data_IF_610098671415
#
_entry.id   IF_610098671415
#
_cell.length_a   1.000
_cell.length_b   1.000
_cell.length_c   1.000
_cell.angle_alpha   90.00
_cell.angle_beta   90.00
_cell.angle_gamma   90.00
#
_symmetry.space_group_name_H-M   'P 1'
#
loop_
_entity.id
_entity.type
_entity.pdbx_description
1 polymer ?
#
# COMPACT_ATOMS: atom_id res chain seq x y z
N UNK A 1 23.72 -10.04 10.89
CA UNK A 1 23.43 -11.05 11.17
C UNK A 1 22.15 -11.11 9.67
N UNK A 2 22.10 -11.95 9.06
CA UNK A 2 21.10 -12.47 7.72
C UNK A 2 19.42 -12.75 8.65
N UNK A 3 18.56 -12.08 8.69
CA UNK A 3 17.27 -12.65 9.83
C UNK A 3 16.85 -13.54 8.63
N UNK A 4 16.75 -15.11 9.71
CA UNK A 4 15.31 -15.91 9.04
C UNK A 4 13.82 -14.88 8.64
N UNK A 5 13.47 -15.24 7.30
CA UNK A 5 12.66 -15.11 7.20
C UNK A 5 11.26 -15.34 7.75
N UNK A 6 11.87 -17.03 7.85
CA UNK A 6 10.30 -17.51 8.61
C UNK A 6 10.26 -17.58 10.19
N UNK A 7 11.58 -17.20 11.00
CA UNK A 7 11.58 -16.46 12.29
C UNK A 7 10.62 -15.10 12.02
N UNK A 8 11.18 -14.40 11.43
CA UNK A 8 10.44 -12.97 11.59
C UNK A 8 8.93 -13.29 10.84
N UNK A 9 8.43 -13.67 10.18
CA UNK A 9 7.22 -14.39 9.78
C UNK A 9 6.72 -14.39 10.93
N UNK A 10 6.51 -15.74 11.69
CA UNK A 10 6.82 -16.13 13.11
C UNK A 10 6.51 -14.80 14.08
N UNK A 11 7.42 -14.25 14.23
CA UNK A 11 7.66 -13.31 15.33
C UNK A 11 6.34 -11.77 14.86
N UNK A 12 5.83 -11.83 13.31
CA UNK A 12 4.78 -11.15 12.98
C UNK A 12 5.17 -9.69 12.43
N UNK A 13 6.90 -9.59 12.09
CA UNK A 13 7.95 -8.41 11.51
C UNK A 13 7.96 -8.57 10.09
N UNK A 14 7.58 -9.99 9.00
CA UNK A 14 7.05 -9.88 8.15
C UNK A 14 6.51 -9.35 7.25
N UNK A 15 6.30 -8.36 6.48
CA UNK A 15 5.18 -7.64 5.69
C UNK A 15 4.07 -8.66 5.18
N UNK A 16 2.84 -8.73 5.12
CA UNK A 16 2.12 -9.22 4.36
C UNK A 16 2.43 -9.32 2.80
N UNK A 17 2.13 -10.66 2.04
CA UNK A 17 2.58 -10.06 0.80
C UNK A 17 1.41 -9.90 -0.17
N UNK A 18 1.47 -9.14 -1.23
CA UNK A 18 0.41 -8.62 -2.63
C UNK A 18 -0.69 -9.33 -1.92
N UNK A 19 -0.15 -10.68 -2.63
CA UNK A 19 -1.37 -11.59 -2.31
C UNK A 19 -2.03 -11.86 -1.13
N UNK A 20 -1.54 -12.02 -0.32
CA UNK A 20 -2.29 -12.05 1.20
C UNK A 20 -2.75 -11.45 1.77
N UNK A 21 -2.36 -9.55 1.46
CA UNK A 21 -3.25 -8.58 1.47
C UNK A 21 -4.36 -8.55 0.43
N UNK A 22 -4.75 -9.06 -0.66
CA UNK A 22 -5.73 -9.71 -1.48
C UNK A 22 -6.55 -10.24 -0.86
N UNK A 23 -6.25 -11.20 -0.24
CA UNK A 23 -6.93 -12.41 0.45
C UNK A 23 -7.86 -11.43 2.03
N UNK A 24 -7.30 -10.66 2.40
CA UNK A 24 -7.37 -10.21 3.67
C UNK A 24 -8.94 -9.16 3.27
N UNK A 25 -8.34 -8.33 2.20
CA UNK A 25 -8.96 -7.33 1.72
C UNK A 25 -10.62 -8.11 1.68
N UNK A 26 -10.49 -9.52 0.62
CA UNK A 26 -12.21 -10.25 0.40
C UNK A 26 -12.14 -10.55 1.50
N UNK A 27 -11.67 -11.03 2.38
CA UNK A 27 -12.22 -11.52 3.59
C UNK A 27 -12.92 -10.32 5.15
N UNK A 28 -12.39 -8.96 4.47
CA UNK A 28 -12.57 -8.07 5.24
C UNK A 28 -14.37 -7.40 4.52
N UNK A 29 -14.87 -8.05 3.38
CA UNK A 29 -16.11 -7.93 2.84
C UNK A 29 -16.09 -6.95 1.49
N UNK A 30 -14.66 -6.61 1.11
CA UNK A 30 -13.82 -5.34 0.12
C UNK A 30 -14.45 -6.57 -1.54
N UNK A 31 -15.05 -5.96 -2.01
CA UNK A 31 -15.36 -6.42 -3.85
C UNK A 31 -14.54 -5.97 -4.37
N UNK A 32 -14.73 -7.10 -5.64
CA UNK A 32 -13.80 -6.44 -7.07
C UNK A 32 -13.98 -5.21 -7.82
N UNK A 33 -15.18 -4.27 -7.79
CA UNK A 33 -15.26 -3.16 -7.99
C UNK A 33 -14.79 -1.93 -6.76
N UNK A 34 -13.78 -2.32 -5.76
CA UNK A 34 -13.70 -1.64 -5.07
C UNK A 34 -11.77 -0.87 -5.66
N UNK A 35 -12.12 0.26 -6.00
CA UNK A 35 -10.85 1.25 -6.13
C UNK A 35 -9.79 0.71 -5.29
N UNK A 36 -8.94 0.26 -5.87
CA UNK A 36 -7.36 0.09 -5.36
C UNK A 36 -6.43 0.76 -5.99
N UNK A 37 -5.65 2.02 -4.75
CA UNK A 37 -4.52 2.50 -4.95
C UNK A 37 -3.40 1.58 -4.51
N UNK A 38 -2.16 1.55 -4.92
CA UNK A 38 -0.88 1.15 -4.38
C UNK A 38 -0.24 2.16 -4.17
N UNK A 39 0.46 2.75 -3.18
CA UNK A 39 1.23 3.06 -2.59
C UNK A 39 2.34 2.17 -2.38
N UNK A 40 3.28 1.70 -3.60
CA UNK A 40 4.07 0.89 -3.06
C UNK A 40 5.50 1.23 -4.01
N UNK A 41 6.55 0.98 -3.39
CA UNK A 41 8.21 0.62 -4.40
C UNK A 41 8.16 -0.71 -5.11
N UNK A 42 9.15 -0.38 -5.93
CA UNK A 42 9.69 -1.90 -6.34
C UNK A 42 9.71 -2.86 -5.51
N UNK A 43 9.48 -2.90 -4.71
CA UNK A 43 9.92 -3.54 -3.02
C UNK A 43 9.63 -5.28 -3.47
N UNK A 44 8.44 -5.60 -4.06
CA UNK A 44 8.39 -7.06 -4.27
C UNK A 44 8.65 -7.84 -5.83
N UNK A 45 9.50 -7.15 -6.32
CA UNK A 45 9.94 -7.65 -7.92
C UNK A 45 8.79 -7.33 -8.73
N UNK A 46 8.54 -6.38 -8.52
CA UNK A 46 7.71 -5.39 -9.58
C UNK A 46 6.07 -5.85 -9.83
N UNK A 47 5.69 -6.03 -10.94
CA UNK A 47 4.22 -5.93 -11.52
C UNK A 47 4.15 -8.20 -11.73
N UNK A 48 4.55 -8.64 -11.67
CA UNK A 48 4.60 -10.43 -11.48
C UNK A 48 3.89 -10.55 -9.99
N UNK A 49 4.65 -9.61 -8.73
CA UNK A 49 3.89 -10.30 -7.43
C UNK A 49 2.90 -9.23 -6.68
N UNK A 50 2.38 -8.00 -7.84
CA UNK A 50 1.36 -7.09 -7.92
C UNK A 50 0.09 -8.31 -8.75
N UNK A 51 0.40 -9.25 -9.73
CA UNK A 51 -0.20 -9.86 -10.43
C UNK A 51 -1.22 -10.39 -9.56
N UNK A 52 -1.87 -11.17 -8.62
CA UNK A 52 -2.39 -11.91 -7.58
C UNK A 52 -3.37 -10.50 -7.47
N UNK A 53 -2.73 -9.90 -6.61
CA UNK A 53 -3.85 -8.58 -5.86
C UNK A 53 -4.35 -7.77 -7.16
N UNK A 54 -3.98 -7.58 -8.32
CA UNK A 54 -4.68 -7.12 -9.59
C UNK A 54 -5.61 -8.42 -10.19
N UNK A 55 -5.83 -9.70 -10.01
CA UNK A 55 -6.66 -10.22 -10.48
C UNK A 55 -7.94 -10.05 -9.50
N UNK A 56 -7.53 -10.15 -8.21
CA UNK A 56 -8.72 -9.90 -7.11
C UNK A 56 -9.39 -8.21 -6.96
N UNK A 57 -8.42 -7.66 -7.75
CA UNK A 57 -9.31 -5.94 -7.47
C UNK A 57 -8.50 -5.40 -8.67
N UNK A 58 -9.88 -5.71 -10.39
CA UNK A 58 -9.29 -4.89 -11.47
C UNK A 58 -8.71 -3.63 -11.02
N UNK A 59 -9.60 -2.56 -10.40
CA UNK A 59 -9.99 -1.54 -10.49
C UNK A 59 -8.36 -1.14 -9.65
N UNK A 60 -7.33 -1.24 -9.87
CA UNK A 60 -5.63 -1.54 -9.42
C UNK A 60 -5.22 0.21 -10.27
N UNK A 61 -4.58 0.56 -9.47
CA UNK A 61 -3.62 1.99 -10.18
C UNK A 61 -3.46 2.22 -8.98
N UNK A 62 -2.03 2.58 -9.68
CA UNK A 62 -0.32 3.82 -9.11
C UNK A 62 -0.55 4.75 -9.19
N UNK A 63 0.55 5.49 -8.82
CA UNK A 63 0.61 7.66 -9.17
C UNK A 63 1.19 7.22 -10.95
N UNK A 64 2.13 5.89 -11.30
CA UNK A 64 2.50 6.13 -12.81
C UNK A 64 1.62 5.75 -13.34
N UNK A 65 0.45 5.21 -13.11
CA UNK A 65 -0.86 4.56 -14.06
C UNK A 65 -1.68 5.94 -14.46
N UNK A 66 -1.92 7.07 -13.11
CA UNK A 66 -2.57 7.78 -13.81
C UNK A 66 -2.33 9.17 -14.03
N UNK A 67 -0.85 9.48 -13.63
CA UNK A 67 -0.42 11.16 -13.50
C UNK A 67 1.03 11.15 -14.78
N UNK A 68 1.61 9.72 -15.31
CA UNK A 68 2.63 9.44 -16.43
C UNK A 68 3.41 10.69 -16.52
N UNK A 69 2.61 11.42 -17.95
CA UNK A 69 3.94 12.83 -18.41
C UNK A 69 3.89 13.76 -17.08
N UNK A 70 3.12 14.10 -16.18
CA UNK A 70 3.00 14.85 -15.10
C UNK A 70 3.68 14.57 -13.84
N UNK A 71 4.54 13.29 -13.69
CA UNK A 71 5.12 13.07 -12.72
C UNK A 71 6.77 13.10 -13.11
N UNK A 72 6.92 13.06 -14.48
CA UNK A 72 7.92 13.00 -15.32
C UNK A 72 9.37 14.55 -14.38
N UNK A 73 8.71 15.70 -14.18
CA UNK A 73 9.36 16.79 -13.40
C UNK A 73 9.44 16.26 -11.45
N UNK A 74 8.68 15.23 -11.49
CA UNK A 74 8.68 15.17 -9.45
C UNK A 74 10.08 13.76 -10.14
N UNK A 75 10.35 12.96 -10.82
CA UNK A 75 11.18 11.58 -11.03
C UNK A 75 12.15 11.99 -10.01
N UNK A 76 13.43 12.70 -10.16
CA UNK A 76 14.06 13.15 -9.29
C UNK A 76 14.04 13.31 -7.90
N UNK A 77 12.95 13.17 -7.41
CA UNK A 77 12.80 14.35 -5.86
C UNK A 77 11.95 12.92 -5.33
N UNK A 78 12.70 11.69 -4.84
CA UNK A 78 11.56 10.95 -4.01
C UNK A 78 10.62 11.37 -3.20
N UNK A 79 11.41 12.30 -1.93
CA UNK A 79 10.45 13.04 -1.40
C UNK A 79 9.15 13.73 -1.85
N UNK A 80 9.14 13.90 -3.16
CA UNK A 80 7.72 14.10 -3.69
C UNK A 80 6.95 13.43 -4.01
N UNK A 81 7.60 12.61 -4.24
CA UNK A 81 7.20 11.59 -4.89
C UNK A 81 6.20 10.51 -3.91
N UNK A 82 6.80 10.28 -2.88
CA UNK A 82 6.34 10.54 -1.37
C UNK A 82 5.08 10.62 -1.19
N UNK A 83 5.31 11.75 -1.48
CA UNK A 83 3.89 12.58 -0.61
C UNK A 83 2.98 12.80 -1.64
N UNK A 84 3.11 12.05 -3.01
CA UNK A 84 1.90 11.88 -3.43
C UNK A 84 0.96 10.88 -2.80
N UNK A 85 2.08 9.88 -2.95
CA UNK A 85 1.21 8.59 -1.91
C UNK A 85 0.89 8.56 -0.82
N UNK A 86 1.82 9.68 0.11
CA UNK A 86 0.70 10.38 0.76
C UNK A 86 -0.20 10.50 1.33
N UNK A 87 -0.29 11.59 0.10
CA UNK A 87 -2.12 12.81 0.08
C UNK A 87 -3.27 11.48 -0.48
N UNK A 88 -2.66 10.61 -0.75
CA UNK A 88 -3.69 9.87 -1.69
C UNK A 88 -4.02 8.86 -0.75
N UNK A 89 -3.30 8.45 -0.09
CA UNK A 89 -3.54 7.74 1.13
C UNK A 89 -4.05 8.29 2.50
N UNK A 90 -4.24 9.57 2.73
CA UNK A 90 -4.84 10.42 3.61
C UNK A 90 -5.97 10.19 3.44
N UNK A 91 -6.14 10.95 2.36
CA UNK A 91 -7.89 10.87 1.38
C UNK A 91 -8.52 10.11 1.09
N UNK A 92 -8.07 8.85 1.15
CA UNK A 92 -8.47 7.81 0.98
C UNK A 92 -9.98 7.03 2.10
N UNK A 93 -10.76 6.63 1.50
CA UNK A 93 -12.10 6.04 2.71
C UNK A 93 -11.28 5.25 3.79
N UNK A 94 -10.13 4.29 3.01
CA UNK A 94 -9.66 3.16 3.77
C UNK A 94 -8.08 3.38 3.41
N UNK A 95 -7.67 3.01 4.42
CA UNK A 95 -6.05 3.00 4.50
C UNK A 95 -5.11 1.44 5.14
N UNK A 96 -4.73 0.95 4.02
CA UNK A 96 -4.34 -0.48 4.35
C UNK A 96 -2.38 -0.47 4.59
N UNK A 97 -2.15 -1.11 5.89
CA UNK A 97 -0.91 -0.86 5.94
C UNK A 97 -0.09 -2.38 5.38
N UNK A 98 0.56 -2.69 4.57
CA UNK A 98 1.54 -4.22 4.66
C UNK A 98 2.74 -3.87 5.44
N UNK A 99 3.07 -3.51 5.98
CA UNK A 99 4.15 -3.10 6.68
C UNK A 99 4.13 -2.39 8.15
N UNK A 100 5.01 -1.50 8.88
CA UNK A 100 4.77 -1.43 9.86
C UNK A 100 5.81 0.29 9.95
N UNK A 101 6.10 0.86 8.96
CA UNK A 101 7.17 1.90 8.67
C UNK A 101 6.78 3.32 8.85
N UNK A 102 7.37 4.23 8.67
CA UNK A 102 7.06 5.41 9.09
C UNK A 102 5.93 6.23 8.42
N UNK A 103 5.74 6.12 7.38
CA UNK A 103 5.13 6.25 6.66
C UNK A 103 3.53 5.76 7.13
N UNK A 104 3.87 4.36 7.40
CA UNK A 104 2.29 3.85 7.89
C UNK A 104 1.78 4.65 9.50
N UNK A 105 2.39 4.72 10.09
CA UNK A 105 2.91 5.44 11.42
C UNK A 105 1.99 6.51 11.40
N UNK A 106 2.84 7.55 10.47
CA UNK A 106 2.28 9.00 10.04
C UNK A 106 0.74 9.17 10.01
N UNK A 107 0.23 8.16 8.70
CA UNK A 107 -1.01 8.04 7.89
C UNK A 107 -1.76 7.29 9.00
N UNK A 108 -1.91 6.65 9.76
CA UNK A 108 -2.04 6.12 11.28
C UNK A 108 -2.88 7.20 11.95
N UNK A 109 -1.72 7.71 12.49
CA UNK A 109 -1.60 9.28 13.40
C UNK A 109 -2.76 10.37 12.72
N UNK A 110 -2.65 10.78 11.56
CA UNK A 110 -3.50 11.51 11.27
C UNK A 110 -4.79 11.20 10.69
N UNK A 111 -5.04 10.17 10.06
CA UNK A 111 -6.30 9.33 9.79
C UNK A 111 -6.97 9.33 11.01
N UNK A 112 -6.43 9.25 12.06
CA UNK A 112 -6.95 8.90 13.10
C UNK A 112 -7.44 10.29 14.13
N UNK A 113 -6.95 11.49 13.93
CA UNK A 113 -7.07 12.44 14.65
C UNK A 113 -8.05 13.44 13.71
N UNK A 114 -7.84 13.46 12.51
CA UNK A 114 -8.61 14.21 11.34
C UNK A 114 -10.35 13.45 11.18
N UNK A 115 -10.55 13.20 12.02
CA UNK A 115 -11.83 12.00 11.74
C UNK A 115 -12.21 11.08 11.92
N UNK A 116 -10.81 10.45 12.23
CA UNK A 116 -11.26 8.57 12.85
C UNK A 116 -11.39 7.51 11.67
N UNK A 117 -10.66 8.47 10.15
CA UNK A 117 -10.55 7.87 8.78
C UNK A 117 -10.37 6.26 9.16
N UNK A 118 -10.67 5.17 8.55
CA UNK A 118 -10.77 3.36 8.91
C UNK A 118 -9.11 3.73 7.73
N UNK A 119 -8.54 2.87 8.94
CA UNK A 119 -7.10 2.23 8.76
C UNK A 119 -7.09 0.98 9.63
N UNK A 120 -6.68 0.17 8.52
CA UNK A 120 -6.59 -1.41 8.93
C UNK A 120 -5.09 -1.57 8.53
N UNK A 121 -4.38 -2.40 9.87
CA UNK A 121 -3.18 -2.73 9.78
C UNK A 121 -3.31 -4.25 10.37
N UNK A 122 -2.54 -4.92 9.51
CA UNK A 122 -2.65 -6.46 9.94
C UNK A 122 -2.18 -7.06 11.14
#
# INVERSE_FOLDING_TARGET
>A
PDLDPLEERIRGRCPLTPHEVGIMLRALGFKNDTYLYVASGEIYGGEETLKPLRELFPNFYTKEMLADDDLKPLLPFSSRLAAIDYIVCDESDVFVTNNNGNMAKILAGRRRYMGHKRTIKP
#
